data_IF_808547953315
#
_entry.id   IF_808547953315
#
_cell.length_a   1.000
_cell.length_b   1.000
_cell.length_c   1.000
_cell.angle_alpha   90.00
_cell.angle_beta   90.00
_cell.angle_gamma   90.00
#
_symmetry.space_group_name_H-M   'P 1'
#
loop_
_entity.id
_entity.type
_entity.pdbx_description
1 polymer ?
#
# COMPACT_ATOMS: atom_id res chain seq x y z
N UNK A 1 26.20 -32.22 -51.79
CA UNK A 1 24.39 -31.88 -51.11
C UNK A 1 24.56 -32.96 -49.78
N UNK A 2 24.76 -32.36 -48.35
CA UNK A 2 24.06 -32.69 -47.10
C UNK A 2 23.90 -32.21 -46.48
N UNK A 3 22.75 -32.39 -45.49
CA UNK A 3 21.27 -31.92 -45.47
C UNK A 3 21.69 -30.81 -44.08
N UNK A 4 22.04 -29.95 -44.00
CA UNK A 4 21.74 -28.45 -42.86
C UNK A 4 20.45 -29.36 -42.05
N UNK A 5 20.78 -29.81 -40.43
CA UNK A 5 20.17 -29.99 -39.35
C UNK A 5 20.14 -28.77 -38.80
N UNK A 6 19.02 -28.69 -39.12
CA UNK A 6 18.56 -27.37 -38.10
C UNK A 6 18.03 -27.59 -37.20
N UNK A 7 18.87 -27.36 -35.39
CA UNK A 7 18.54 -27.64 -34.35
C UNK A 7 17.76 -26.72 -33.99
N UNK A 8 16.52 -26.78 -33.97
CA UNK A 8 15.27 -25.65 -32.96
C UNK A 8 15.45 -25.63 -31.71
N UNK A 9 16.11 -24.38 -31.03
CA UNK A 9 16.31 -24.76 -29.52
C UNK A 9 14.79 -23.90 -29.15
N UNK A 10 13.74 -24.97 -28.61
CA UNK A 10 12.58 -23.84 -28.04
C UNK A 10 13.48 -23.66 -26.72
N UNK A 11 13.30 -22.07 -26.93
CA UNK A 11 13.57 -21.04 -25.67
C UNK A 11 12.12 -20.81 -25.02
N UNK A 12 11.92 -21.83 -23.99
CA UNK A 12 10.98 -21.45 -23.04
C UNK A 12 11.71 -20.73 -22.05
N UNK A 13 11.51 -19.49 -22.14
CA UNK A 13 11.26 -18.22 -21.41
C UNK A 13 10.17 -18.67 -20.40
N UNK A 14 10.52 -19.17 -19.29
CA UNK A 14 9.51 -19.51 -18.39
C UNK A 14 9.30 -18.34 -17.59
N UNK A 15 8.06 -17.42 -18.25
CA UNK A 15 7.54 -16.27 -17.82
C UNK A 15 6.93 -16.93 -16.23
N UNK A 16 7.98 -16.58 -15.28
CA UNK A 16 7.16 -16.53 -13.56
C UNK A 16 6.72 -15.16 -13.63
N UNK A 17 5.21 -15.82 -14.26
CA UNK A 17 4.29 -14.80 -13.54
C UNK A 17 3.89 -14.85 -12.50
N UNK A 18 4.14 -13.60 -11.38
CA UNK A 18 4.25 -13.50 -10.12
C UNK A 18 2.79 -13.51 -9.97
N UNK A 19 1.79 -14.81 -9.14
CA UNK A 19 0.33 -14.64 -9.45
C UNK A 19 0.45 -12.88 -8.46
N UNK A 20 -0.63 -12.55 -9.04
CA UNK A 20 -0.93 -10.85 -8.44
C UNK A 20 -2.90 -11.35 -7.60
N UNK A 21 -2.54 -11.04 -6.45
CA UNK A 21 -3.33 -10.70 -5.78
C UNK A 21 -4.31 -9.37 -5.24
N UNK A 22 -5.56 -9.83 -6.15
CA UNK A 22 -6.51 -8.26 -5.90
C UNK A 22 -6.93 -8.29 -4.86
N UNK A 23 -7.19 -7.49 -3.63
CA UNK A 23 -7.99 -7.57 -2.74
C UNK A 23 -8.86 -6.00 -3.27
N UNK A 24 -10.25 -6.36 -2.72
CA UNK A 24 -11.21 -5.70 -3.02
C UNK A 24 -12.50 -5.68 -1.80
N UNK A 25 -12.55 -4.19 -0.96
CA UNK A 25 -13.35 -4.00 0.00
C UNK A 25 -14.36 -3.06 -0.78
N UNK A 26 -15.45 -3.64 -1.02
CA UNK A 26 -16.71 -2.94 -1.50
C UNK A 26 -17.35 -1.92 -0.22
N UNK A 27 -17.28 -2.45 0.81
CA UNK A 27 -17.41 -1.87 1.98
C UNK A 27 -16.43 -0.48 2.01
N UNK A 28 -15.10 -0.43 2.11
CA UNK A 28 -14.18 0.66 1.64
C UNK A 28 -14.22 1.48 0.58
N UNK A 29 -15.01 0.80 -0.54
CA UNK A 29 -15.10 1.34 -2.09
C UNK A 29 -13.33 1.24 -2.22
N UNK A 30 -12.41 0.64 -1.82
CA UNK A 30 -11.55 0.77 -2.28
C UNK A 30 -10.43 -0.81 -2.47
N UNK A 31 -9.72 -0.88 -3.06
CA UNK A 31 -9.12 -2.18 -3.49
C UNK A 31 -7.72 -1.79 -3.38
N UNK A 32 -6.30 -2.95 -3.59
CA UNK A 32 -5.10 -2.95 -3.85
C UNK A 32 -4.48 -3.90 -3.95
N UNK A 33 -3.33 -4.33 -4.98
CA UNK A 33 -3.14 -5.44 -5.24
C UNK A 33 -1.88 -5.69 -4.34
N UNK A 34 -1.76 -6.88 -4.23
CA UNK A 34 -0.31 -7.70 -3.80
C UNK A 34 0.19 -9.05 -4.56
N UNK A 35 1.16 -9.64 -4.37
CA UNK A 35 2.30 -10.90 -4.62
C UNK A 35 1.28 -11.77 -3.98
N UNK A 36 1.21 -11.88 -2.63
CA UNK A 36 0.42 -12.77 -1.86
C UNK A 36 -1.10 -12.25 -1.56
N UNK A 37 -1.99 -13.53 -1.11
CA UNK A 37 -2.98 -13.53 -0.40
C UNK A 37 -2.47 -12.83 0.81
N UNK A 38 -3.84 -11.89 1.29
CA UNK A 38 -3.82 -11.63 2.54
C UNK A 38 -5.50 -11.09 3.36
N UNK A 39 -5.50 -12.61 3.90
CA UNK A 39 -6.32 -12.55 4.33
C UNK A 39 -7.36 -11.27 5.12
N UNK A 40 -8.45 -11.05 5.38
CA UNK A 40 -8.86 -9.82 6.51
C UNK A 40 -8.88 -10.34 7.66
N UNK A 41 -8.69 -9.45 8.56
CA UNK A 41 -8.76 -9.70 10.16
C UNK A 41 -9.53 -9.00 10.84
N UNK A 42 -10.59 -9.03 11.64
CA UNK A 42 -11.38 -8.10 12.74
C UNK A 42 -10.35 -6.88 13.21
N UNK A 43 -10.51 -5.66 13.15
CA UNK A 43 -10.42 -4.86 13.64
C UNK A 43 -11.12 -4.22 15.14
N UNK A 44 -10.57 -3.07 16.02
CA UNK A 44 -11.18 -2.44 17.06
C UNK A 44 -12.21 -1.43 16.35
N UNK A 45 -12.62 -1.35 15.38
CA UNK A 45 -12.97 -0.02 14.77
C UNK A 45 -13.37 -0.32 13.84
N UNK A 46 -15.16 -0.14 13.58
CA UNK A 46 -15.71 -0.22 12.20
C UNK A 46 -15.45 0.84 10.64
N UNK A 47 -14.36 1.67 11.44
CA UNK A 47 -13.49 2.96 10.20
C UNK A 47 -12.28 2.19 10.28
N UNK A 48 -11.90 1.08 10.81
CA UNK A 48 -11.10 0.33 9.93
C UNK A 48 -10.84 -1.24 9.58
N UNK A 49 -10.19 -1.10 8.03
CA UNK A 49 -10.38 -2.81 7.98
C UNK A 49 -9.01 -2.60 7.35
N UNK A 50 -8.34 -4.22 7.99
CA UNK A 50 -7.29 -4.85 8.18
C UNK A 50 -7.34 -6.25 7.10
N UNK A 51 -5.99 -6.08 6.91
CA UNK A 51 -5.44 -7.62 5.95
C UNK A 51 -3.90 -7.62 6.40
N UNK A 52 -3.86 -9.29 6.54
CA UNK A 52 -2.47 -9.61 6.98
C UNK A 52 -2.29 -10.93 6.44
N UNK A 53 -0.72 -11.01 6.65
CA UNK A 53 -0.36 -12.61 6.64
C UNK A 53 0.71 -12.56 7.90
N UNK A 54 1.79 -13.89 7.67
CA UNK A 54 3.26 -13.44 8.34
C UNK A 54 3.90 -12.48 7.68
N UNK A 55 4.17 -11.87 6.41
CA UNK A 55 4.83 -11.16 5.37
C UNK A 55 4.72 -9.57 5.72
N UNK A 56 3.72 -9.22 5.61
CA UNK A 56 2.44 -7.98 5.42
C UNK A 56 1.41 -7.88 6.46
N UNK A 57 1.00 -6.50 6.95
CA UNK A 57 -0.03 -6.04 7.51
C UNK A 57 -0.15 -4.42 6.67
N UNK A 58 -2.02 -4.92 6.09
CA UNK A 58 -2.42 -3.58 5.20
C UNK A 58 -3.76 -3.23 6.09
N UNK A 59 -3.52 -1.85 6.54
CA UNK A 59 -4.64 -0.94 7.47
C UNK A 59 -5.36 -0.05 6.68
N UNK A 60 -6.39 -0.18 6.65
CA UNK A 60 -7.10 1.24 5.80
C UNK A 60 -8.20 1.62 6.86
N UNK A 61 -8.20 2.64 7.49
CA UNK A 61 -8.90 3.44 7.95
C UNK A 61 -9.81 5.01 7.28
N UNK A 62 -11.51 4.96 7.23
CA UNK A 62 -11.80 6.02 7.07
C UNK A 62 -11.38 6.87 8.24
N UNK A 63 -11.54 8.17 7.76
CA UNK A 63 -11.86 9.68 8.42
C UNK A 63 -12.10 10.67 8.09
N UNK A 64 -13.52 10.88 8.38
CA UNK A 64 -14.73 11.77 8.48
C UNK A 64 -13.64 13.06 8.57
N UNK A 65 -13.70 13.84 7.66
CA UNK A 65 -12.53 15.17 7.97
C UNK A 65 -13.41 16.41 7.60
N UNK A 66 -14.87 16.59 7.47
CA UNK A 66 -15.85 17.41 7.55
C UNK A 66 -15.87 18.63 8.91
N UNK A 67 -14.97 18.11 10.13
CA UNK A 67 -14.35 19.05 11.19
C UNK A 67 -13.04 19.08 11.09
N UNK A 68 -12.14 18.96 10.41
CA UNK A 68 -10.81 19.27 10.35
C UNK A 68 -10.55 20.21 9.84
N UNK A 69 -9.08 21.03 10.32
CA UNK A 69 -8.87 22.54 10.47
C UNK A 69 -9.10 22.87 8.78
N UNK A 70 -8.92 24.05 8.41
CA UNK A 70 -8.98 24.74 7.17
C UNK A 70 -7.61 24.37 6.54
N UNK A 71 -7.22 24.13 5.67
CA UNK A 71 -6.04 24.13 4.53
C UNK A 71 -5.15 22.97 5.11
N UNK A 72 -5.34 21.79 6.27
CA UNK A 72 -4.71 20.58 6.68
C UNK A 72 -4.87 19.99 5.54
N UNK A 73 -5.75 19.49 4.74
CA UNK A 73 -5.80 18.66 3.46
C UNK A 73 -5.14 19.29 2.29
N UNK A 74 -4.76 20.55 2.20
CA UNK A 74 -3.96 20.84 1.23
C UNK A 74 -2.56 20.46 0.95
N UNK A 75 -1.77 20.04 1.89
CA UNK A 75 -0.54 19.58 2.36
C UNK A 75 -0.84 17.89 2.26
N UNK A 76 -0.64 16.58 2.19
CA UNK A 76 -0.84 15.42 2.07
C UNK A 76 0.49 15.04 2.73
N UNK A 77 1.40 15.56 1.63
CA UNK A 77 2.95 15.29 1.91
C UNK A 77 3.27 15.57 3.44
N UNK A 78 2.93 17.04 4.26
CA UNK A 78 2.81 17.12 5.15
C UNK A 78 2.30 16.59 6.60
N UNK A 79 1.10 16.42 6.01
CA UNK A 79 -0.19 15.26 6.75
C UNK A 79 0.45 13.83 7.02
N UNK A 80 1.06 13.55 6.05
CA UNK A 80 1.37 11.84 6.08
C UNK A 80 2.75 11.63 6.83
N UNK A 81 3.84 12.75 7.21
CA UNK A 81 4.94 12.56 7.59
C UNK A 81 4.32 13.05 9.06
N UNK A 82 3.20 13.81 9.49
CA UNK A 82 2.64 14.01 10.42
C UNK A 82 2.16 12.51 11.26
N UNK A 83 0.97 11.98 10.16
CA UNK A 83 0.85 10.55 10.54
C UNK A 83 1.74 9.82 10.87
N UNK A 84 2.74 9.54 10.54
CA UNK A 84 3.86 8.75 10.44
C UNK A 84 4.46 9.02 11.63
N UNK A 85 4.89 10.38 12.35
CA UNK A 85 5.63 10.54 13.40
C UNK A 85 4.69 10.32 14.51
N UNK A 86 3.20 10.80 14.83
CA UNK A 86 2.15 10.17 15.48
C UNK A 86 1.88 8.94 15.72
N UNK A 87 2.39 7.89 14.96
CA UNK A 87 2.74 6.58 14.98
C UNK A 87 3.61 5.79 15.68
N UNK A 88 4.79 6.79 15.68
CA UNK A 88 5.91 6.51 16.49
C UNK A 88 6.73 6.15 15.27
N UNK A 89 6.87 5.88 13.96
CA UNK A 89 7.30 5.64 13.24
C UNK A 89 8.73 6.88 13.01
N UNK A 90 10.04 6.06 12.80
CA UNK A 90 11.40 6.45 12.44
C UNK A 90 11.83 6.85 11.07
N UNK A 91 13.33 7.24 10.78
CA UNK A 91 13.64 7.39 9.79
C UNK A 91 12.95 7.46 8.46
N UNK A 92 11.92 8.75 8.31
CA UNK A 92 10.82 8.90 7.01
C UNK A 92 11.78 9.52 6.42
N UNK A 93 11.84 8.47 4.90
CA UNK A 93 12.14 8.82 3.88
C UNK A 93 11.52 9.96 2.92
N UNK A 94 11.70 9.65 1.70
CA UNK A 94 10.99 10.32 0.48
C UNK A 94 9.96 9.77 0.12
N UNK A 95 8.33 10.44 0.30
CA UNK A 95 7.54 9.93 -0.24
C UNK A 95 7.01 10.15 -1.62
N UNK A 96 5.70 9.66 -2.37
CA UNK A 96 5.33 10.19 -3.51
C UNK A 96 4.03 9.61 -3.45
N UNK A 97 3.22 10.21 -4.61
CA UNK A 97 1.89 10.27 -4.75
C UNK A 97 1.43 8.61 -5.72
N UNK A 98 0.33 8.56 -5.17
CA UNK A 98 0.12 6.87 -5.71
C UNK A 98 -0.45 7.76 -6.82
N UNK A 99 0.00 6.31 -8.22
CA UNK A 99 -0.22 6.82 -9.58
C UNK A 99 -1.71 7.10 -10.37
N UNK A 100 -2.59 5.95 -9.12
CA UNK A 100 -3.98 5.74 -9.85
C UNK A 100 -4.94 6.78 -8.96
N UNK A 101 -4.34 7.75 -7.94
CA UNK A 101 -5.27 8.34 -7.30
C UNK A 101 -4.02 10.01 -6.87
N UNK A 102 -4.18 10.57 -7.82
CA UNK A 102 -4.02 11.97 -7.70
C UNK A 102 -3.85 13.00 -6.69
N UNK A 103 -5.16 12.89 -5.90
CA UNK A 103 -5.10 13.54 -4.43
C UNK A 103 -4.98 12.61 -3.44
N UNK A 104 -2.90 12.55 -3.64
CA UNK A 104 -2.88 11.02 -2.60
C UNK A 104 -1.57 11.38 -2.26
N UNK A 105 -0.72 10.65 -1.22
CA UNK A 105 0.56 10.93 -0.64
C UNK A 105 1.07 10.01 0.46
N UNK A 106 1.72 9.37 -0.26
CA UNK A 106 2.72 8.08 0.55
C UNK A 106 4.25 8.29 1.16
N UNK A 107 4.14 7.86 2.25
CA UNK A 107 5.78 8.10 2.97
C UNK A 107 6.03 6.87 3.54
N UNK A 108 7.25 6.13 3.26
CA UNK A 108 8.12 5.59 4.00
C UNK A 108 9.06 5.64 5.43
N UNK A 109 8.93 4.51 5.93
CA UNK A 109 9.13 4.53 7.42
C UNK A 109 9.57 3.48 7.68
N UNK A 110 10.13 3.49 9.46
CA UNK A 110 10.56 2.21 9.76
C UNK A 110 9.46 2.35 11.36
N UNK A 111 9.12 1.04 11.83
CA UNK A 111 8.80 0.83 12.81
C UNK A 111 9.63 0.27 13.42
N UNK A 112 9.92 0.26 14.67
CA UNK A 112 10.30 -0.26 15.93
C UNK A 112 9.55 -1.04 17.14
N UNK A 113 9.56 -2.51 16.41
CA UNK A 113 8.83 -3.46 17.43
C UNK A 113 10.05 -5.14 17.66
N UNK A 114 9.56 -4.85 18.67
CA UNK A 114 10.76 -6.31 19.65
C UNK A 114 12.13 -6.14 19.15
N UNK A 115 12.53 -4.65 18.88
CA UNK A 115 13.82 -4.34 18.89
C UNK A 115 14.43 -4.41 17.01
N UNK A 116 13.44 -5.12 15.89
CA UNK A 116 13.69 -4.79 14.95
C UNK A 116 13.14 -3.51 14.17
N UNK A 117 13.98 -3.18 13.27
CA UNK A 117 13.25 -2.31 12.45
C UNK A 117 12.26 -2.70 10.98
N UNK A 118 10.87 -2.32 11.23
CA UNK A 118 9.97 -2.99 10.00
C UNK A 118 9.69 -2.13 9.47
N UNK A 119 10.31 -1.81 8.25
CA UNK A 119 9.68 -0.95 6.93
C UNK A 119 7.87 -0.78 7.05
N UNK A 120 7.90 0.43 7.30
CA UNK A 120 6.24 0.78 6.88
C UNK A 120 5.95 1.64 5.84
N UNK A 121 4.55 1.79 5.18
CA UNK A 121 4.14 2.97 4.56
C UNK A 121 3.42 3.22 4.72
N UNK A 122 2.91 4.84 5.01
CA UNK A 122 2.13 5.69 5.03
C UNK A 122 1.55 5.73 4.38
N UNK A 123 0.47 6.03 3.87
CA UNK A 123 -0.55 6.85 2.70
C UNK A 123 -1.76 7.90 2.88
N UNK A 124 -1.81 8.52 2.68
CA UNK A 124 -3.27 9.24 2.24
C UNK A 124 -3.47 9.58 1.12
N UNK A 125 -5.14 8.82 0.77
CA UNK A 125 -6.27 9.25 0.14
C UNK A 125 -7.40 10.43 0.59
N UNK A 126 -7.29 11.38 -0.26
CA UNK A 126 -8.35 12.70 0.04
C UNK A 126 -9.52 12.45 -0.68
N UNK A 127 -10.50 12.15 -0.66
CA UNK A 127 -11.82 11.67 -1.70
C UNK A 127 -12.27 13.34 -0.96
N UNK A 128 -12.34 14.30 -1.64
CA UNK A 128 -12.65 15.68 -1.52
C UNK A 128 -14.62 16.03 -1.86
N UNK A 129 -15.10 15.34 -2.47
CA UNK A 129 -16.92 15.18 -2.58
C UNK A 129 -17.44 14.57 -1.80
N UNK A 130 -16.34 13.65 -0.87
CA UNK A 130 -17.28 12.84 0.30
C UNK A 130 -16.13 13.21 1.57
N UNK A 131 -15.88 14.28 1.93
CA UNK A 131 -14.91 14.82 3.46
C UNK A 131 -14.65 13.36 3.82
N UNK A 132 -13.44 12.89 2.99
CA UNK A 132 -13.31 11.35 3.45
C UNK A 132 -11.83 11.56 3.32
N UNK A 133 -10.99 10.86 4.40
CA UNK A 133 -9.76 10.48 4.15
C UNK A 133 -9.71 9.27 4.18
N UNK A 134 -8.56 8.33 3.29
CA UNK A 134 -8.12 7.12 3.77
C UNK A 134 -7.13 7.40 4.28
N UNK A 135 -6.53 6.66 5.68
CA UNK A 135 -5.31 6.30 6.07
C UNK A 135 -4.97 5.13 6.06
N UNK A 136 -3.81 4.98 5.10
CA UNK A 136 -3.44 3.65 4.88
C UNK A 136 -1.91 3.29 5.70
N UNK A 137 -1.94 1.98 6.23
CA UNK A 137 -0.30 1.44 7.01
C UNK A 137 -0.49 0.51 5.82
N UNK A 138 0.85 0.26 5.77
CA UNK A 138 1.30 -0.89 5.07
C UNK A 138 2.75 -1.46 5.67
N UNK A 139 2.79 -2.53 6.80
CA UNK A 139 3.24 -2.57 7.56
C UNK A 139 4.44 -4.34 6.66
N UNK A 140 6.19 -4.41 6.32
CA UNK A 140 6.73 -5.29 5.83
C UNK A 140 7.23 -6.10 6.62
N UNK A 141 6.45 -6.82 7.57
CA UNK A 141 7.26 -7.93 8.78
C UNK A 141 8.52 -8.64 7.72
N UNK A 142 7.97 -9.43 6.78
CA UNK A 142 9.36 -9.69 6.01
C UNK A 142 10.83 -8.60 5.16
N UNK A 143 10.83 -7.24 5.51
CA UNK A 143 11.32 -6.57 4.68
C UNK A 143 11.46 -6.05 3.38
N UNK A 144 10.87 -6.70 2.69
CA UNK A 144 10.75 -6.99 1.14
C UNK A 144 9.94 -5.42 1.09
N UNK A 145 10.98 -4.29 0.76
CA UNK A 145 10.72 -2.83 0.31
C UNK A 145 9.61 -2.88 -1.14
N UNK A 146 10.62 -3.34 -1.95
CA UNK A 146 9.70 -3.83 -3.47
C UNK A 146 8.49 -3.78 -3.30
N UNK A 147 8.07 -5.30 -2.72
CA UNK A 147 6.25 -5.59 -2.37
C UNK A 147 5.84 -4.62 -1.48
N UNK A 148 6.68 -4.00 -0.75
CA UNK A 148 5.82 -2.92 0.54
C UNK A 148 5.35 -1.61 -0.75
N UNK A 149 6.42 -1.52 -1.27
CA UNK A 149 6.01 -0.15 -2.73
C UNK A 149 4.95 -0.23 -3.76
N UNK A 150 4.84 -1.87 -4.26
CA UNK A 150 3.82 -2.45 -4.82
C UNK A 150 2.56 -1.95 -4.37
N UNK A 151 2.22 -2.75 -3.36
CA UNK A 151 0.96 -2.84 -2.65
C UNK A 151 0.51 -1.15 -2.52
N UNK A 152 1.85 -0.54 -1.71
CA UNK A 152 1.20 1.51 -1.73
C UNK A 152 0.53 1.47 -2.73
N UNK A 153 1.78 1.66 -4.16
CA UNK A 153 0.90 1.97 -5.62
C UNK A 153 0.40 1.74 -5.86
N UNK A 154 -0.55 0.33 -5.57
CA UNK A 154 -1.90 0.17 -6.08
C UNK A 154 -3.05 0.28 -5.73
N UNK A 155 -3.28 1.08 -4.61
CA UNK A 155 -4.46 1.71 -4.13
C UNK A 155 -4.88 2.37 -5.08
N UNK A 156 -6.33 1.91 -5.11
CA UNK A 156 -7.82 2.74 -5.92
C UNK A 156 -8.67 2.73 -5.67
N UNK A 157 -9.51 3.35 -5.43
CA UNK A 157 -10.84 3.88 -5.45
C UNK A 157 -11.77 2.99 -6.19
N UNK A 158 -12.78 2.69 -5.85
CA UNK A 158 -13.73 1.55 -6.65
C UNK A 158 -14.70 2.61 -6.99
N UNK A 159 -15.09 2.95 -8.76
CA UNK A 159 -15.53 3.93 -9.60
C UNK A 159 -17.28 4.12 -9.01
#
# INVERSE_FOLDING_TARGET
MKQSILFFILFTVGLNTIAQHKTISEEFNIQFESTEYLPSYATESEDVIGYQNNNFAVDIQKIDVTKAPDGILEDLKALSKKVALDFGFTDLGAGNTMPDQPNSYYIRGYDKEGGQKIPVYVGLIYVKEKNLVYQITVDCYNSDLREGTKITRSFKLLK
#
